data_IF_789952297718
#
_entry.id   IF_789952297718
#
_cell.length_a   1.000
_cell.length_b   1.000
_cell.length_c   1.000
_cell.angle_alpha   90.00
_cell.angle_beta   90.00
_cell.angle_gamma   90.00
#
_symmetry.space_group_name_H-M   'P 1'
#
loop_
_entity.id
_entity.type
_entity.pdbx_description
1 polymer ?
#
# COMPACT_ATOMS: atom_id res chain seq x y z
N UNK A 1 -6.12 5.47 18.31
CA UNK A 1 -6.79 4.83 17.14
C UNK A 1 -8.12 3.89 17.81
N UNK A 2 -9.43 4.17 17.69
CA UNK A 2 -10.29 3.21 17.73
C UNK A 2 -10.12 1.57 16.81
N UNK A 3 -10.30 0.32 17.18
CA UNK A 3 -10.23 -1.07 16.58
C UNK A 3 -11.48 -0.74 15.41
N UNK A 4 -10.97 -1.12 14.40
CA UNK A 4 -11.73 -1.08 12.96
C UNK A 4 -12.58 -2.28 12.75
N UNK A 5 -13.77 -2.93 13.31
CA UNK A 5 -14.18 -3.90 12.94
C UNK A 5 -14.28 -4.34 10.82
N UNK A 6 -13.57 -5.33 10.36
CA UNK A 6 -14.00 -6.20 9.37
C UNK A 6 -14.38 -7.13 9.23
N UNK A 7 -14.75 -7.87 7.58
CA UNK A 7 -14.80 -9.06 7.49
C UNK A 7 -13.74 -9.85 7.36
N UNK A 8 -13.64 -11.07 6.91
CA UNK A 8 -12.56 -11.77 6.99
C UNK A 8 -12.17 -11.32 5.58
N UNK A 9 -13.18 -11.54 4.76
CA UNK A 9 -13.05 -11.79 3.00
C UNK A 9 -12.28 -10.00 2.93
N UNK A 10 -12.77 -8.73 3.47
CA UNK A 10 -12.01 -7.89 3.68
C UNK A 10 -10.98 -7.74 4.58
N UNK A 11 -10.25 -8.06 5.02
CA UNK A 11 -8.70 -8.19 6.13
C UNK A 11 -8.56 -8.96 5.02
N UNK A 12 -8.29 -9.68 4.09
CA UNK A 12 -7.58 -11.06 3.51
C UNK A 12 -7.27 -10.21 1.79
N UNK A 13 -8.16 -9.35 1.67
CA UNK A 13 -7.99 -8.45 0.63
C UNK A 13 -7.20 -6.92 0.40
N UNK A 14 -6.82 -6.58 1.80
CA UNK A 14 -6.41 -5.76 2.33
C UNK A 14 -4.60 -5.71 2.49
N UNK A 15 -4.65 -7.14 2.45
CA UNK A 15 -3.43 -8.36 3.34
C UNK A 15 -3.06 -8.08 1.77
N UNK A 16 -3.70 -8.90 1.15
CA UNK A 16 -3.04 -8.96 -0.34
C UNK A 16 -2.45 -7.50 -1.52
N UNK A 17 -3.46 -6.98 -1.51
CA UNK A 17 -2.94 -5.27 -1.46
C UNK A 17 -1.94 -4.85 -0.97
N UNK A 18 -1.53 -4.85 0.23
CA UNK A 18 -0.23 -4.66 0.88
C UNK A 18 0.52 -5.35 0.44
N UNK A 19 0.77 -6.87 0.35
CA UNK A 19 1.76 -7.64 -0.69
C UNK A 19 1.49 -7.48 -1.95
N UNK A 20 1.20 -6.58 -2.80
CA UNK A 20 1.19 -6.81 -4.01
C UNK A 20 1.58 -4.95 -3.85
N UNK A 21 1.96 -4.57 -3.33
CA UNK A 21 2.42 -3.13 -3.58
C UNK A 21 3.69 -3.16 -2.74
N UNK A 22 3.96 -4.09 -1.95
CA UNK A 22 5.53 -4.08 -1.45
C UNK A 22 6.40 -4.44 -2.29
N UNK A 23 5.89 -5.33 -3.42
CA UNK A 23 6.37 -6.16 -4.58
C UNK A 23 6.92 -4.97 -5.47
N UNK A 24 5.59 -4.04 -5.61
CA UNK A 24 5.90 -3.14 -6.23
C UNK A 24 6.80 -1.75 -6.07
N UNK A 25 6.77 -1.59 -4.62
CA UNK A 25 7.81 -1.13 -4.29
C UNK A 25 9.16 -1.29 -4.29
N UNK A 26 9.75 -2.42 -4.41
CA UNK A 26 11.17 -2.96 -4.84
C UNK A 26 11.50 -2.34 -6.31
N UNK A 27 10.29 -2.84 -7.30
CA UNK A 27 10.36 -2.65 -8.66
C UNK A 27 10.23 -0.69 -8.58
N UNK A 28 9.06 -0.38 -8.00
CA UNK A 28 9.59 1.34 -8.73
C UNK A 28 11.10 1.85 -7.46
N UNK A 29 11.69 1.20 -6.81
CA UNK A 29 12.89 1.69 -5.99
C UNK A 29 14.01 1.41 -7.17
N UNK A 30 13.84 0.40 -8.04
CA UNK A 30 15.22 -0.11 -8.70
C UNK A 30 14.73 0.80 -10.12
N UNK A 31 13.76 1.08 -10.39
CA UNK A 31 13.36 2.21 -11.23
C UNK A 31 13.86 4.00 -10.76
N UNK A 32 13.96 4.11 -10.23
CA UNK A 32 13.98 5.36 -9.16
C UNK A 32 15.62 5.71 -9.27
N UNK A 33 16.63 4.34 -8.92
CA UNK A 33 18.04 4.16 -8.57
C UNK A 33 18.66 4.29 -10.41
N UNK A 34 17.71 3.49 -10.97
CA UNK A 34 18.21 3.61 -12.84
C UNK A 34 17.66 4.82 -13.38
N UNK A 35 16.73 5.76 -13.01
CA UNK A 35 16.46 7.22 -13.42
C UNK A 35 17.22 8.02 -12.86
N UNK A 36 17.97 7.75 -11.58
CA UNK A 36 19.19 8.72 -11.28
C UNK A 36 20.22 8.95 -11.55
N UNK A 37 20.68 7.30 -12.84
CA UNK A 37 21.62 7.17 -13.23
C UNK A 37 21.76 7.64 -14.32
N UNK A 38 20.12 8.13 -15.19
CA UNK A 38 20.50 8.39 -16.41
C UNK A 38 20.88 10.00 -17.22
N UNK A 39 21.42 10.65 -15.64
CA UNK A 39 21.67 12.12 -16.18
C UNK A 39 21.66 13.19 -14.92
N UNK A 40 21.21 14.36 -15.64
CA UNK A 40 21.12 15.30 -14.40
C UNK A 40 19.65 15.58 -13.79
N UNK A 41 19.92 15.25 -11.92
CA UNK A 41 18.18 15.15 -11.83
C UNK A 41 17.47 16.51 -11.97
N UNK A 42 17.98 17.33 -12.04
CA UNK A 42 17.00 19.06 -12.41
C UNK A 42 16.26 18.92 -13.78
N UNK A 43 16.88 17.99 -14.62
CA UNK A 43 15.91 17.90 -15.49
C UNK A 43 15.18 16.76 -15.68
N UNK A 44 16.07 15.76 -15.38
CA UNK A 44 15.68 14.24 -15.56
C UNK A 44 13.33 14.37 -15.10
N UNK A 45 13.10 13.80 -16.01
CA UNK A 45 11.71 14.13 -16.02
C UNK A 45 11.47 12.55 -15.81
N UNK A 46 12.24 11.56 -16.26
CA UNK A 46 11.96 10.26 -16.05
C UNK A 46 12.02 10.36 -14.22
N UNK A 47 13.08 10.97 -13.66
CA UNK A 47 13.51 10.24 -12.22
C UNK A 47 12.61 11.13 -11.06
N UNK A 48 11.86 12.28 -11.92
CA UNK A 48 10.24 12.70 -11.49
C UNK A 48 9.66 12.13 -11.43
N UNK A 49 9.35 11.63 -12.56
CA UNK A 49 7.97 10.88 -12.42
C UNK A 49 8.32 9.42 -11.55
N UNK A 50 9.60 8.34 -11.29
CA UNK A 50 10.02 7.78 -10.83
C UNK A 50 9.64 7.79 -9.24
N UNK A 51 10.04 8.82 -8.95
CA UNK A 51 9.76 9.35 -7.38
C UNK A 51 8.36 9.68 -6.90
N UNK A 52 7.70 10.28 -8.43
CA UNK A 52 6.45 9.92 -7.65
C UNK A 52 5.83 9.02 -7.75
N UNK A 53 6.19 7.91 -7.98
CA UNK A 53 5.57 6.55 -8.32
C UNK A 53 5.65 5.47 -7.00
N UNK A 54 7.36 5.88 -6.60
CA UNK A 54 7.84 5.42 -5.17
C UNK A 54 6.73 6.11 -3.84
N UNK A 55 7.08 7.54 -4.07
CA UNK A 55 5.61 7.96 -3.50
C UNK A 55 4.49 7.53 -2.91
N UNK A 56 3.97 7.59 -3.74
CA UNK A 56 2.60 7.16 -4.21
C UNK A 56 2.22 5.65 -3.11
N UNK A 57 3.33 4.39 -4.12
CA UNK A 57 3.34 3.12 -3.67
C UNK A 57 3.93 3.49 -1.76
N UNK A 58 4.39 4.21 -1.42
CA UNK A 58 4.69 4.22 -0.03
C UNK A 58 3.49 4.85 0.76
N UNK A 59 2.73 6.44 0.31
CA UNK A 59 1.82 6.62 1.39
C UNK A 59 0.95 5.30 1.25
N UNK A 60 0.38 4.53 0.01
CA UNK A 60 -0.82 3.32 0.09
C UNK A 60 -0.05 2.59 1.14
N UNK A 61 0.99 1.94 1.01
CA UNK A 61 1.30 0.98 1.76
C UNK A 61 1.46 1.39 3.81
N UNK A 62 1.96 2.53 3.98
CA UNK A 62 1.53 3.20 5.69
C UNK A 62 -0.03 3.17 5.68
N UNK A 63 -0.76 3.62 4.38
CA UNK A 63 -2.44 3.46 5.13
C UNK A 63 -2.85 2.72 5.04
N UNK A 64 -2.18 1.17 4.48
CA UNK A 64 -3.14 0.14 4.76
C UNK A 64 -2.44 -0.95 5.83
N UNK A 65 -0.76 -0.40 6.53
CA UNK A 65 -0.35 -0.63 7.45
C UNK A 65 -0.72 -0.40 9.13
N UNK A 66 -1.24 0.93 8.68
CA UNK A 66 -1.86 1.45 9.84
C UNK A 66 -3.41 1.14 10.16
N UNK A 67 -4.65 0.60 8.91
CA UNK A 67 -5.52 0.32 8.64
C UNK A 67 -5.24 -1.14 9.74
N UNK A 68 -4.66 -2.05 9.06
CA UNK A 68 -4.61 -3.39 9.05
C UNK A 68 -3.84 -3.49 11.12
N UNK A 69 -3.30 -2.67 11.44
CA UNK A 69 -2.74 -2.87 13.17
C UNK A 69 -3.72 -2.10 13.73
N UNK A 70 -4.66 -1.70 13.38
CA UNK A 70 -6.33 -1.88 14.07
C UNK A 70 -7.13 -2.54 13.89
N UNK A 71 -6.97 -3.10 12.71
CA UNK A 71 -7.96 -3.91 12.11
C UNK A 71 -8.46 -5.19 12.98
N UNK A 72 -9.47 -5.70 13.51
CA UNK A 72 -9.57 -6.98 13.35
C UNK A 72 -11.22 -8.01 12.91
N UNK A 73 -11.18 -9.07 12.94
CA UNK A 73 -12.30 -9.84 12.11
C UNK A 73 -13.27 -9.92 13.21
N UNK A 74 -14.80 -9.30 12.82
CA UNK A 74 -15.87 -9.71 13.44
C UNK A 74 -16.86 -10.66 13.00
N UNK A 75 -16.57 -11.77 14.05
CA UNK A 75 -17.75 -12.49 13.93
C UNK A 75 -19.16 -12.13 13.46
N UNK A 76 -19.86 -12.00 12.35
CA UNK A 76 -20.81 -11.76 11.84
C UNK A 76 -21.91 -12.98 12.34
N UNK A 77 -22.40 -12.62 13.84
CA UNK A 77 -23.23 -13.36 13.94
C UNK A 77 -24.58 -13.09 13.96
N UNK A 78 -25.16 -13.64 12.80
CA UNK A 78 -26.77 -13.11 12.29
C UNK A 78 -27.59 -13.95 12.96
N UNK A 79 -28.06 -12.92 13.94
CA UNK A 79 -29.13 -13.40 15.02
C UNK A 79 -30.63 -12.89 14.02
N UNK A 80 -31.09 -13.49 13.35
CA UNK A 80 -32.12 -13.36 12.21
C UNK A 80 -33.53 -13.36 13.55
N UNK A 81 -33.91 -12.41 13.99
CA UNK A 81 -35.43 -12.83 14.66
C UNK A 81 -36.46 -13.16 13.75
N UNK A 82 -36.51 -14.44 13.64
CA UNK A 82 -37.73 -15.11 12.61
C UNK A 82 -39.42 -14.20 12.97
#
# INVERSE_FOLDING_TARGET
MSKTPFTKQGYEDLVNEKNELTKSRVDAVANLKTAREMGDLSENAAYKVARSKLSSVDRRLRFLTKILDHAYIMKVDFKGVV
#
